data_IF_060217699283
#
_entry.id   IF_060217699283
#
_cell.length_a   1.000
_cell.length_b   1.000
_cell.length_c   1.000
_cell.angle_alpha   90.00
_cell.angle_beta   90.00
_cell.angle_gamma   90.00
#
_symmetry.space_group_name_H-M   'P 1'
#
loop_
_entity.id
_entity.type
_entity.pdbx_description
1 polymer ?
#
# COMPACT_ATOMS: atom_id res chain seq x y z
N UNK A 1 -5.05 -0.50 9.65
CA UNK A 1 -3.24 -0.96 8.62
C UNK A 1 -3.92 -0.20 7.34
N UNK A 2 -2.59 0.49 6.55
CA UNK A 2 -2.27 0.92 5.03
C UNK A 2 -1.45 -1.05 4.80
N UNK A 3 -2.61 -1.00 3.48
CA UNK A 3 -2.99 -2.28 2.34
C UNK A 3 -2.36 -1.58 1.17
N UNK A 4 -1.50 -2.33 0.39
CA UNK A 4 -0.72 -1.76 -0.55
C UNK A 4 -1.12 -2.86 -1.62
N UNK A 5 -1.36 -2.47 -2.53
CA UNK A 5 -1.84 -3.55 -3.86
C UNK A 5 -0.94 -3.61 -5.09
N UNK A 6 0.11 -2.46 -5.19
CA UNK A 6 1.34 -1.80 -6.66
C UNK A 6 2.63 -1.69 -5.33
N UNK A 7 3.62 -2.33 -6.23
CA UNK A 7 4.60 -2.13 -5.84
C UNK A 7 5.68 -2.37 -6.86
N UNK A 8 6.43 -0.86 -6.65
CA UNK A 8 7.49 -0.80 -7.93
C UNK A 8 9.15 -1.09 -7.00
N UNK A 9 10.05 -1.60 -7.96
CA UNK A 9 11.32 -1.67 -7.35
C UNK A 9 12.15 -0.76 -8.31
N UNK A 10 12.79 0.27 -7.77
CA UNK A 10 14.18 1.14 -8.29
C UNK A 10 15.47 -0.32 -8.08
N UNK A 11 15.76 -0.52 -9.47
CA UNK A 11 16.94 -1.10 -9.31
C UNK A 11 18.46 -0.48 -9.23
N UNK A 12 18.42 0.90 -9.05
CA UNK A 12 19.82 1.51 -8.87
C UNK A 12 19.95 1.15 -7.48
N UNK A 13 18.92 1.48 -6.36
CA UNK A 13 18.99 2.06 -4.87
C UNK A 13 18.11 0.59 -4.11
N UNK A 14 17.58 -0.23 -4.98
CA UNK A 14 17.05 -1.65 -4.24
C UNK A 14 15.65 -1.41 -3.42
N UNK A 15 15.20 0.27 -3.49
CA UNK A 15 13.66 0.27 -2.69
C UNK A 15 12.29 -0.12 -3.44
N UNK A 16 11.96 -0.40 -2.50
CA UNK A 16 10.66 -1.11 -2.28
C UNK A 16 9.19 0.40 -2.51
N UNK A 17 8.93 0.70 -3.20
CA UNK A 17 7.78 1.52 -3.41
C UNK A 17 6.29 1.23 -3.13
N UNK A 18 5.34 1.06 -2.05
CA UNK A 18 4.52 0.50 -2.49
C UNK A 18 3.21 1.54 -2.26
N UNK A 19 2.52 1.95 -3.04
CA UNK A 19 1.19 2.64 -2.89
C UNK A 19 -0.11 1.72 -2.18
N UNK A 20 -0.41 2.67 -0.82
CA UNK A 20 -1.35 2.55 0.04
C UNK A 20 -2.24 3.66 0.05
N UNK A 21 -3.44 2.99 0.40
CA UNK A 21 -4.30 3.93 1.35
C UNK A 21 -5.39 3.32 2.12
N UNK A 22 -6.22 4.07 2.86
CA UNK A 22 -7.28 3.89 3.89
C UNK A 22 -8.53 2.99 3.56
N UNK A 23 -8.98 2.28 3.82
CA UNK A 23 -10.48 1.61 3.32
C UNK A 23 -11.32 2.19 4.35
N UNK A 24 -12.32 2.56 3.26
CA UNK A 24 -13.74 3.18 3.64
C UNK A 24 -13.97 1.72 4.54
N UNK A 25 -15.33 2.65 5.55
CA UNK A 25 -16.09 2.06 5.57
C UNK A 25 -16.91 1.60 4.45
N UNK A 26 -17.28 0.02 5.40
CA UNK A 26 -18.87 -0.61 4.64
C UNK A 26 -19.46 0.05 4.27
N UNK A 27 -20.32 0.84 3.85
CA UNK A 27 -21.91 0.71 3.53
C UNK A 27 -22.71 0.19 2.93
N UNK A 28 -23.50 -0.85 3.94
CA UNK A 28 -24.70 -1.61 3.51
C UNK A 28 -23.85 -2.71 3.22
N UNK A 29 -24.80 -4.03 2.54
CA UNK A 29 -24.87 -5.02 2.68
C UNK A 29 -23.22 -5.14 2.47
N UNK A 30 -22.02 -6.46 3.10
CA UNK A 30 -20.76 -6.52 2.33
C UNK A 30 -20.99 -7.58 1.45
N UNK A 31 -20.87 -7.39 0.80
CA UNK A 31 -20.38 -8.69 -0.67
C UNK A 31 -18.77 -9.22 -0.19
N UNK A 32 -18.93 -10.57 0.16
CA UNK A 32 -17.27 -10.67 0.37
C UNK A 32 -16.66 -11.00 -0.79
N UNK A 33 -16.46 -10.94 -2.15
CA UNK A 33 -16.17 -10.92 -3.17
C UNK A 33 -16.06 -9.61 -3.68
N UNK A 34 -16.60 -8.39 -3.07
CA UNK A 34 -16.91 -7.25 -3.87
C UNK A 34 -15.30 -6.63 -2.88
N UNK A 35 -14.51 -6.03 -3.73
CA UNK A 35 -13.53 -5.28 -3.48
C UNK A 35 -14.13 -3.94 -2.33
N UNK A 36 -13.26 -3.84 -1.30
CA UNK A 36 -13.40 -2.34 -0.55
C UNK A 36 -13.50 -1.28 -0.94
N UNK A 37 -14.31 -0.45 -1.06
CA UNK A 37 -13.89 1.26 -1.18
C UNK A 37 -12.69 2.17 -0.38
N UNK A 38 -11.63 2.31 -1.67
CA UNK A 38 -10.80 3.35 -0.85
C UNK A 38 -10.97 4.78 -0.12
N UNK A 39 -10.42 5.43 0.78
CA UNK A 39 -11.13 6.85 1.12
C UNK A 39 -9.99 7.70 0.38
N UNK A 40 -10.63 8.49 -0.73
CA UNK A 40 -9.77 9.29 -1.22
C UNK A 40 -8.98 10.38 -0.25
N UNK A 41 -7.58 10.83 -0.51
CA UNK A 41 -6.85 12.02 0.32
C UNK A 41 -6.23 11.51 1.20
N UNK A 42 -6.01 9.78 1.23
CA UNK A 42 -5.50 8.80 1.87
C UNK A 42 -4.66 8.19 1.42
N UNK A 43 -4.11 8.61 0.42
CA UNK A 43 -3.18 7.71 -0.89
C UNK A 43 -1.84 8.11 -0.28
N UNK A 44 -0.96 7.47 0.11
CA UNK A 44 0.25 7.54 0.51
C UNK A 44 1.40 6.15 -0.03
N UNK A 45 2.82 6.73 -0.14
CA UNK A 45 3.77 5.58 -0.98
C UNK A 45 4.88 5.37 0.68
N UNK A 46 4.31 4.42 0.28
CA UNK A 46 5.54 3.41 1.54
C UNK A 46 6.92 2.93 0.68
N UNK A 47 7.82 3.59 1.46
CA UNK A 47 9.56 3.14 0.59
C UNK A 47 9.78 2.13 2.07
N UNK A 48 9.94 1.26 1.20
CA UNK A 48 10.94 0.25 1.54
C UNK A 48 12.26 -0.03 1.57
N UNK A 49 13.88 0.25 2.09
CA UNK A 49 14.54 0.37 1.39
C UNK A 49 15.80 -0.92 2.22
N UNK A 50 16.60 -1.41 1.94
CA UNK A 50 17.56 -2.23 2.14
C UNK A 50 18.27 -2.26 3.82
N UNK A 51 18.17 -2.59 4.43
CA UNK A 51 18.84 -2.77 5.96
C UNK A 51 20.11 -2.46 5.38
N UNK A 52 21.07 -1.34 5.89
CA UNK A 52 22.52 -1.31 5.87
C UNK A 52 23.13 -1.89 6.67
N UNK A 53 22.74 -3.54 6.59
CA UNK A 53 23.54 -4.62 7.40
C UNK A 53 25.12 -4.49 7.02
N UNK A 54 25.80 -3.27 7.93
CA UNK A 54 27.26 -2.87 8.16
C UNK A 54 28.13 -4.27 8.64
N UNK A 55 29.04 -4.95 7.58
CA UNK A 55 29.63 -6.00 7.89
C UNK A 55 30.91 -6.40 8.52
#
# INVERSE_FOLDING_TARGET
MPRARTVALDPATHDLYLVAAEVAPAVGPVDPKARPPLKPGTFTVITVTPDQETH
#
